data_IF_053751457558
#
_entry.id   IF_053751457558
#
_cell.length_a   1.000
_cell.length_b   1.000
_cell.length_c   1.000
_cell.angle_alpha   90.00
_cell.angle_beta   90.00
_cell.angle_gamma   90.00
#
_symmetry.space_group_name_H-M   'P 1'
#
loop_
_entity.id
_entity.type
_entity.pdbx_description
1 polymer ?
#
# COMPACT_ATOMS: atom_id res chain seq x y z
N UNK A 1 -70.48 67.76 11.67
CA UNK A 1 -68.50 67.19 12.26
C UNK A 1 -69.28 66.04 12.44
N UNK A 2 -68.90 64.99 12.47
CA UNK A 2 -68.86 63.60 12.79
C UNK A 2 -67.30 63.28 12.44
N UNK A 3 -66.77 62.90 13.79
CA UNK A 3 -65.59 62.47 13.75
C UNK A 3 -65.55 60.77 14.00
N UNK A 4 -65.15 59.82 12.86
CA UNK A 4 -65.33 58.41 12.91
C UNK A 4 -63.92 57.73 13.92
N UNK A 5 -63.89 56.85 14.55
CA UNK A 5 -62.57 56.52 15.08
C UNK A 5 -62.33 55.13 14.46
N UNK A 6 -60.92 55.74 14.13
CA UNK A 6 -59.89 54.42 13.61
C UNK A 6 -59.06 53.45 14.63
N UNK A 7 -59.52 52.50 14.63
CA UNK A 7 -59.18 51.28 14.98
C UNK A 7 -58.10 50.46 14.42
N UNK A 8 -56.85 50.94 14.86
CA UNK A 8 -56.10 49.81 14.10
C UNK A 8 -56.37 48.47 14.81
N UNK A 9 -56.33 47.56 14.49
CA UNK A 9 -56.06 46.28 15.19
C UNK A 9 -54.56 45.73 15.06
N UNK A 10 -53.62 45.84 15.70
CA UNK A 10 -52.21 44.96 15.68
C UNK A 10 -52.74 43.09 15.37
N UNK A 11 -51.76 43.39 14.59
CA UNK A 11 -51.66 41.12 14.23
C UNK A 11 -51.55 40.62 15.45
N UNK A 12 -52.42 39.84 16.11
CA UNK A 12 -51.99 39.17 17.37
C UNK A 12 -50.78 38.28 16.79
N UNK A 13 -49.82 37.94 17.67
CA UNK A 13 -48.67 36.88 17.72
C UNK A 13 -49.32 35.69 17.50
N UNK A 14 -49.06 34.66 16.74
CA UNK A 14 -49.75 33.26 16.83
C UNK A 14 -49.15 32.94 18.25
N UNK A 15 -50.20 32.41 18.74
CA UNK A 15 -50.34 31.90 20.30
C UNK A 15 -49.57 30.62 20.31
N UNK A 16 -48.13 30.16 20.70
CA UNK A 16 -47.42 29.20 21.00
C UNK A 16 -48.31 27.85 21.82
N UNK A 17 -48.89 28.43 22.64
CA UNK A 17 -49.63 27.21 23.89
C UNK A 17 -50.89 26.91 22.70
N UNK A 18 -51.32 27.00 21.33
CA UNK A 18 -52.57 26.53 20.48
C UNK A 18 -51.27 25.83 19.92
N UNK A 19 -49.95 25.82 19.13
CA UNK A 19 -49.44 25.09 18.75
C UNK A 19 -48.67 24.23 19.53
N UNK A 20 -48.63 24.20 21.07
CA UNK A 20 -48.32 22.90 22.04
C UNK A 20 -49.47 22.50 22.07
N UNK A 21 -51.02 22.24 21.82
CA UNK A 21 -52.21 21.92 22.23
C UNK A 21 -51.82 20.70 21.05
N UNK A 22 -51.73 21.14 19.67
CA UNK A 22 -51.62 20.85 18.69
C UNK A 22 -50.67 19.06 18.89
N UNK A 23 -49.66 19.38 19.37
CA UNK A 23 -48.65 18.37 19.60
C UNK A 23 -48.87 16.92 20.83
N UNK A 24 -50.05 17.00 20.86
CA UNK A 24 -50.64 16.33 22.74
C UNK A 24 -50.08 14.70 21.69
N UNK A 25 -48.99 14.27 22.43
CA UNK A 25 -48.83 12.74 22.03
C UNK A 25 -49.65 11.05 21.84
N UNK A 26 -51.64 11.83 22.19
CA UNK A 26 -51.93 11.02 22.15
C UNK A 26 -52.58 11.45 20.71
N UNK A 27 -52.62 12.50 20.28
CA UNK A 27 -53.22 12.53 19.04
C UNK A 27 -52.38 11.88 17.52
N UNK A 28 -51.00 12.42 17.73
CA UNK A 28 -50.16 11.63 16.52
C UNK A 28 -50.27 10.00 16.77
N UNK A 29 -50.66 9.45 18.15
CA UNK A 29 -50.75 8.08 18.42
C UNK A 29 -52.09 7.42 17.78
N UNK A 30 -53.26 8.37 17.80
CA UNK A 30 -53.99 8.05 17.41
C UNK A 30 -54.41 8.63 15.66
N UNK A 31 -53.41 9.43 15.22
CA UNK A 31 -53.41 9.70 13.64
C UNK A 31 -52.74 8.42 13.34
N UNK A 32 -51.19 7.89 13.76
CA UNK A 32 -50.69 7.04 13.01
C UNK A 32 -51.71 5.71 13.30
N UNK A 33 -52.14 5.29 14.19
CA UNK A 33 -53.14 4.16 14.13
C UNK A 33 -54.24 4.33 12.60
N UNK A 34 -54.52 5.43 12.48
CA UNK A 34 -55.00 5.40 11.37
C UNK A 34 -54.73 5.40 9.62
N UNK A 35 -55.88 5.01 8.70
CA UNK A 35 -55.21 4.83 7.21
C UNK A 35 -54.24 5.65 6.99
N UNK A 36 -55.10 6.39 6.86
CA UNK A 36 -53.73 8.01 6.13
C UNK A 36 -52.89 8.13 6.64
N UNK A 37 -52.45 8.04 8.37
CA UNK A 37 -51.42 8.05 9.20
C UNK A 37 -50.42 6.79 8.89
N UNK A 38 -50.49 5.43 8.91
CA UNK A 38 -50.20 4.61 8.20
C UNK A 38 -49.04 4.61 7.10
N UNK A 39 -49.97 5.35 6.08
CA UNK A 39 -49.23 5.74 5.27
C UNK A 39 -48.05 6.45 4.52
N UNK A 40 -48.61 8.04 5.39
CA UNK A 40 -47.25 8.86 6.19
C UNK A 40 -46.29 8.36 6.68
N UNK A 41 -46.79 7.67 7.98
CA UNK A 41 -45.33 7.13 8.42
C UNK A 41 -44.75 5.86 7.44
N UNK A 42 -45.09 5.12 6.92
CA UNK A 42 -44.25 4.33 5.40
C UNK A 42 -43.35 4.79 4.59
N UNK A 43 -44.44 5.96 3.89
CA UNK A 43 -43.32 6.89 3.21
C UNK A 43 -42.10 7.56 4.18
N UNK A 44 -42.51 8.13 5.21
CA UNK A 44 -41.72 8.68 5.64
C UNK A 44 -40.47 7.82 6.07
N UNK A 45 -40.65 6.55 6.88
CA UNK A 45 -39.16 5.78 6.96
C UNK A 45 -38.85 5.21 5.52
N UNK A 46 -39.63 4.82 4.45
CA UNK A 46 -39.08 4.76 3.01
C UNK A 46 -38.75 5.99 2.75
N UNK A 47 -38.38 7.29 2.76
CA UNK A 47 -37.56 8.23 2.49
C UNK A 47 -36.56 8.13 3.01
N UNK A 48 -36.77 7.85 4.80
CA UNK A 48 -35.10 8.11 5.37
C UNK A 48 -34.39 6.58 5.05
N UNK A 49 -35.05 5.68 5.03
CA UNK A 49 -34.27 4.67 4.54
C UNK A 49 -33.41 4.55 3.09
N UNK A 50 -34.04 5.45 1.97
CA UNK A 50 -33.44 6.05 0.90
C UNK A 50 -32.17 6.44 0.69
N UNK A 51 -32.74 7.73 1.26
CA UNK A 51 -31.30 8.70 2.17
C UNK A 51 -29.82 7.82 3.17
N UNK A 52 -30.75 6.97 3.92
CA UNK A 52 -29.51 6.43 4.97
C UNK A 52 -28.52 5.40 4.29
N UNK A 53 -29.79 4.88 3.32
CA UNK A 53 -28.58 3.58 2.39
C UNK A 53 -27.96 4.47 1.18
N UNK A 54 -28.95 5.41 0.37
CA UNK A 54 -27.49 6.17 -0.27
C UNK A 54 -26.28 6.79 0.40
N UNK A 55 -26.44 7.43 1.41
CA UNK A 55 -25.62 7.83 2.40
C UNK A 55 -24.57 6.77 3.09
N UNK A 56 -25.18 6.21 3.42
CA UNK A 56 -23.99 4.92 3.78
C UNK A 56 -23.17 4.19 2.90
N UNK A 57 -24.17 4.40 1.79
CA UNK A 57 -23.04 3.70 0.58
C UNK A 57 -21.79 5.02 0.31
N UNK A 58 -22.28 5.05 -0.38
CA UNK A 58 -21.66 6.97 -0.57
C UNK A 58 -20.30 7.01 0.35
N UNK A 59 -20.85 6.76 1.63
CA UNK A 59 -19.25 7.15 2.67
C UNK A 59 -18.61 5.54 2.66
N UNK A 60 -18.58 4.54 3.06
CA UNK A 60 -18.36 3.29 2.54
C UNK A 60 -17.36 3.21 1.48
N UNK A 61 -18.18 3.67 0.48
CA UNK A 61 -17.04 3.32 -1.23
C UNK A 61 -16.09 4.75 -1.20
N UNK A 62 -16.66 6.09 -0.23
CA UNK A 62 -15.72 7.16 -0.46
C UNK A 62 -14.49 6.80 0.91
N UNK A 63 -14.84 6.00 1.85
CA UNK A 63 -13.27 5.32 2.63
C UNK A 63 -12.41 4.61 1.98
N UNK A 64 -13.12 4.13 1.24
CA UNK A 64 -12.27 2.82 0.34
C UNK A 64 -11.43 3.43 -0.55
N UNK A 65 -11.74 4.71 -0.85
CA UNK A 65 -11.52 4.92 -2.04
C UNK A 65 -9.95 6.28 -1.94
N UNK A 66 -10.67 6.40 0.19
CA UNK A 66 -9.62 7.43 0.46
C UNK A 66 -8.30 6.54 1.00
N UNK A 67 -8.65 5.70 1.29
CA UNK A 67 -7.91 3.95 1.73
C UNK A 67 -6.76 3.61 0.44
N UNK A 68 -7.75 3.73 -0.36
CA UNK A 68 -6.71 3.27 -1.47
C UNK A 68 -5.69 4.02 -2.20
N UNK A 69 -5.99 5.65 -1.96
CA UNK A 69 -5.19 6.73 -2.41
C UNK A 69 -4.10 7.06 -1.44
N UNK A 70 -4.23 6.38 0.25
CA UNK A 70 -3.50 6.66 0.84
C UNK A 70 -2.55 4.86 0.87
N UNK A 71 -2.87 4.36 -0.04
CA UNK A 71 -2.10 3.09 -0.29
C UNK A 71 -0.98 3.63 -1.35
N UNK A 72 -0.98 4.53 -1.99
CA UNK A 72 -0.56 4.65 -3.23
C UNK A 72 0.37 5.56 -3.40
N UNK A 73 -0.06 6.60 -2.31
CA UNK A 73 1.02 8.08 -2.47
C UNK A 73 1.69 7.77 -0.73
N UNK A 74 1.03 7.12 -0.10
CA UNK A 74 1.83 7.17 1.42
C UNK A 74 2.89 5.48 1.26
N UNK A 75 1.70 4.66 1.53
CA UNK A 75 2.48 3.68 2.24
C UNK A 75 3.12 2.62 1.27
N UNK A 76 3.29 2.67 -0.15
CA UNK A 76 3.71 2.16 -1.10
C UNK A 76 5.02 2.89 -1.04
N UNK A 77 4.95 4.37 -1.25
CA UNK A 77 6.33 4.77 -1.78
C UNK A 77 7.00 4.66 -0.19
N UNK A 78 6.75 4.77 1.05
CA UNK A 78 7.38 4.26 2.03
C UNK A 78 8.18 3.39 2.36
N UNK A 79 7.05 1.90 1.74
CA UNK A 79 7.78 0.49 1.77
C UNK A 79 9.14 0.36 0.72
N UNK A 80 9.10 1.24 -0.36
CA UNK A 80 9.75 1.21 -1.38
C UNK A 80 10.87 2.21 -0.76
N UNK A 81 10.94 3.23 -0.06
CA UNK A 81 12.40 3.93 0.37
C UNK A 81 12.76 3.42 1.22
N UNK A 82 12.12 1.98 2.44
CA UNK A 82 12.66 1.45 2.94
C UNK A 82 13.59 0.49 2.48
N UNK A 83 13.16 -0.26 1.46
CA UNK A 83 13.69 -1.07 0.64
C UNK A 83 15.48 -0.76 0.31
N UNK A 84 15.09 0.23 -0.91
CA UNK A 84 15.80 0.78 -1.50
C UNK A 84 17.34 1.55 -0.17
N UNK A 85 16.85 1.98 1.28
CA UNK A 85 17.69 2.21 2.33
C UNK A 85 18.49 1.04 2.16
N UNK A 86 17.87 0.06 2.51
CA UNK A 86 18.33 -1.59 2.89
C UNK A 86 19.52 -1.82 1.75
N UNK A 87 18.83 -1.56 0.71
CA UNK A 87 19.62 -1.97 -0.51
C UNK A 87 21.03 -0.75 -0.79
N UNK A 88 21.11 0.33 -0.17
CA UNK A 88 22.41 1.65 -0.36
C UNK A 88 23.15 1.22 0.38
N UNK A 89 22.70 0.71 1.45
CA UNK A 89 23.74 0.48 2.91
C UNK A 89 24.42 -0.51 2.42
N UNK A 90 23.97 -2.19 1.78
CA UNK A 90 24.56 -3.04 1.51
C UNK A 90 25.58 -2.96 0.42
N UNK A 91 25.11 -1.47 -0.60
CA UNK A 91 25.83 -1.44 -2.05
C UNK A 91 27.24 -0.53 -1.28
N UNK A 92 27.05 0.04 0.03
CA UNK A 92 28.08 0.97 0.33
C UNK A 92 29.02 -0.19 0.72
N UNK A 93 28.62 -1.08 1.38
CA UNK A 93 29.80 -1.98 2.51
C UNK A 93 30.09 -2.93 1.32
N UNK A 94 29.35 -3.31 0.04
CA UNK A 94 30.15 -4.64 -1.00
C UNK A 94 31.21 -3.24 -1.71
N UNK A 95 30.74 -1.73 -2.16
CA UNK A 95 31.61 -1.11 -2.64
C UNK A 95 33.15 -1.04 -1.89
N UNK A 96 32.87 -0.38 -0.92
CA UNK A 96 33.60 -0.17 0.59
C UNK A 96 35.39 -1.78 0.62
N UNK A 97 33.90 -2.95 0.74
CA UNK A 97 35.18 -4.32 0.24
C UNK A 97 35.77 -4.21 -0.82
N UNK A 98 35.19 -3.88 -2.05
CA UNK A 98 36.04 -4.13 -3.32
C UNK A 98 37.09 -2.70 -3.29
N UNK A 99 37.04 -2.19 -2.57
CA UNK A 99 37.49 -0.74 -2.95
C UNK A 99 38.96 -0.97 -2.21
N UNK A 100 38.81 -1.83 -1.28
CA UNK A 100 39.80 -1.94 -0.17
C UNK A 100 40.88 -3.13 -1.06
N UNK A 101 39.82 -4.42 -2.01
CA UNK A 101 40.58 -5.41 -2.29
C UNK A 101 41.49 -5.10 -3.45
N UNK A 102 40.99 -3.71 -4.27
CA UNK A 102 41.66 -3.28 -5.18
C UNK A 102 43.20 -2.38 -5.22
N UNK A 103 43.71 -2.57 -3.79
CA UNK A 103 44.77 -1.84 -3.54
C UNK A 103 45.22 -0.75 -3.99
N UNK A 104 46.27 0.08 -3.20
CA UNK A 104 46.89 1.25 -3.77
C UNK A 104 45.55 2.60 -4.16
N UNK A 105 45.94 2.80 -5.16
CA UNK A 105 44.78 3.78 -5.86
C UNK A 105 43.01 2.79 -6.17
N UNK A 106 42.51 3.00 -5.14
CA UNK A 106 40.98 2.97 -5.26
C UNK A 106 40.17 3.28 -7.25
N UNK A 107 39.94 2.68 -7.83
CA UNK A 107 38.99 2.81 -9.25
C UNK A 107 38.15 3.91 -8.77
N UNK A 108 38.17 4.68 -9.34
CA UNK A 108 37.59 6.13 -9.58
C UNK A 108 35.92 5.77 -9.35
N UNK A 109 35.30 4.55 -10.50
CA UNK A 109 33.99 4.13 -10.30
C UNK A 109 33.95 3.38 -8.97
N UNK A 110 34.67 2.97 -8.22
CA UNK A 110 34.21 1.78 -7.08
C UNK A 110 34.16 3.28 -5.85
N UNK A 111 34.60 4.18 -5.75
CA UNK A 111 34.55 5.54 -5.35
C UNK A 111 33.36 5.73 -5.22
N UNK A 112 32.79 6.24 -6.14
CA UNK A 112 31.74 7.37 -6.83
C UNK A 112 30.22 6.21 -6.45
N UNK A 113 30.45 5.00 -6.55
CA UNK A 113 29.37 3.95 -6.27
C UNK A 113 29.34 4.16 -5.01
N UNK A 114 30.49 3.69 -3.66
CA UNK A 114 30.41 4.37 -2.44
C UNK A 114 29.78 5.37 -1.87
N UNK A 115 30.09 6.31 -2.70
CA UNK A 115 29.79 7.60 -2.12
C UNK A 115 28.64 7.93 -2.10
N UNK A 116 27.73 7.67 -4.10
CA UNK A 116 26.40 7.72 -4.29
C UNK A 116 25.55 6.44 -3.31
N UNK A 117 25.88 5.41 -2.84
CA UNK A 117 25.19 4.97 -1.83
C UNK A 117 24.88 5.38 -0.86
N UNK A 118 26.33 6.20 -0.21
CA UNK A 118 26.16 6.78 1.50
C UNK A 118 25.14 7.93 1.29
N UNK A 119 24.77 8.61 -0.25
CA UNK A 119 24.38 9.60 -0.40
C UNK A 119 22.36 9.81 -0.22
N UNK A 120 22.39 7.95 -1.30
CA UNK A 120 21.35 7.68 -1.33
C UNK A 120 20.29 7.10 0.29
N UNK A 121 21.43 6.07 0.99
CA UNK A 121 20.92 6.05 1.86
C UNK A 121 20.59 6.97 3.39
N UNK A 122 21.56 8.43 3.27
CA UNK A 122 20.87 9.45 3.83
C UNK A 122 19.61 9.92 3.42
N UNK A 123 19.85 10.29 2.17
CA UNK A 123 18.49 10.95 1.60
C UNK A 123 17.27 10.07 1.72
N UNK A 124 17.34 8.75 1.55
CA UNK A 124 15.90 8.06 2.36
C UNK A 124 15.88 8.38 3.69
N UNK A 125 16.69 8.13 4.52
CA UNK A 125 16.22 8.58 6.41
C UNK A 125 15.53 9.94 6.26
N UNK A 126 15.80 11.09 5.25
CA UNK A 126 15.79 12.38 5.46
C UNK A 126 14.08 12.07 5.17
N UNK A 127 13.86 11.49 3.83
CA UNK A 127 12.66 11.65 3.26
C UNK A 127 11.65 10.89 4.22
N UNK A 128 11.99 9.78 4.68
CA UNK A 128 10.96 9.06 5.33
C UNK A 128 10.55 9.61 6.76
N UNK A 129 11.38 10.34 6.96
CA UNK A 129 10.74 11.69 8.90
C UNK A 129 9.83 12.44 8.22
N UNK A 130 9.53 12.71 6.74
CA UNK A 130 8.35 13.72 6.45
C UNK A 130 6.70 12.93 6.65
N UNK A 131 6.72 11.95 6.32
CA UNK A 131 5.38 11.02 5.89
C UNK A 131 5.05 10.72 6.99
N UNK A 132 4.86 11.15 8.27
CA UNK A 132 4.09 10.41 9.71
C UNK A 132 2.60 11.28 9.61
N UNK A 133 1.95 10.92 8.94
CA UNK A 133 0.16 11.15 8.62
C UNK A 133 -0.19 9.49 9.47
N UNK A 134 -1.05 9.64 10.21
CA UNK A 134 -1.70 8.43 10.37
C UNK A 134 -2.03 8.00 12.07
N UNK A 135 -3.42 8.57 12.76
CA UNK A 135 -3.24 8.31 13.99
C UNK A 135 -3.68 7.17 14.47
N UNK A 136 -3.86 6.06 13.48
CA UNK A 136 -4.20 4.81 14.09
C UNK A 136 -2.78 3.72 14.24
N UNK A 137 -1.13 4.15 14.15
CA UNK A 137 -0.25 3.85 14.05
C UNK A 137 0.76 3.87 15.16
N UNK A 138 0.38 4.50 16.37
CA UNK A 138 1.24 5.39 17.22
C UNK A 138 2.68 4.46 17.79
N UNK A 139 1.79 2.94 17.83
CA UNK A 139 3.01 2.05 18.81
C UNK A 139 4.32 1.94 17.02
N UNK A 140 3.63 1.34 15.87
CA UNK A 140 4.62 1.36 14.82
C UNK A 140 4.91 2.25 14.51
N UNK A 141 4.76 3.40 14.46
CA UNK A 141 5.40 4.78 14.14
C UNK A 141 6.37 5.62 15.10
N UNK A 142 6.47 5.06 16.06
CA UNK A 142 7.56 4.99 17.47
C UNK A 142 8.96 4.22 16.87
N UNK A 143 8.34 2.61 16.91
CA UNK A 143 9.67 1.64 16.58
C UNK A 143 10.41 2.08 15.21
N UNK A 144 9.52 2.18 14.03
CA UNK A 144 9.90 2.60 12.91
C UNK A 144 11.07 3.52 13.15
N UNK A 145 10.26 5.08 13.94
CA UNK A 145 11.32 6.47 14.34
C UNK A 145 12.63 5.54 14.94
N UNK A 146 12.96 5.11 16.06
CA UNK A 146 13.97 4.49 16.68
C UNK A 146 14.88 3.36 16.19
N UNK A 147 14.29 2.86 15.01
CA UNK A 147 14.48 2.09 14.13
C UNK A 147 15.75 3.15 13.16
N UNK A 148 15.13 4.23 12.58
CA UNK A 148 15.76 5.43 11.89
C UNK A 148 16.58 6.06 12.18
N UNK A 149 16.62 6.43 14.12
CA UNK A 149 17.27 7.42 14.30
C UNK A 149 18.44 6.47 15.00
N UNK A 150 18.58 4.96 14.94
CA UNK A 150 19.50 4.27 14.99
C UNK A 150 20.29 4.28 14.01
N UNK A 151 19.96 4.13 12.40
CA UNK A 151 20.69 4.26 11.19
C UNK A 151 21.46 5.56 11.28
N UNK A 152 20.25 6.66 11.62
CA UNK A 152 21.20 7.73 11.42
C UNK A 152 22.39 7.77 12.40
N UNK A 153 22.17 7.78 13.19
CA UNK A 153 23.52 7.69 14.19
C UNK A 153 24.67 6.78 13.96
N UNK A 154 24.25 5.56 13.46
CA UNK A 154 25.51 4.39 13.35
C UNK A 154 25.95 5.14 11.72
N UNK A 155 25.42 5.29 11.03
CA UNK A 155 26.01 5.96 9.83
C UNK A 155 27.30 6.52 9.56
N UNK A 156 27.05 7.51 10.10
CA UNK A 156 28.55 8.55 10.47
C UNK A 156 29.72 7.25 11.16
N UNK A 157 29.33 6.45 12.06
CA UNK A 157 30.55 5.96 12.96
C UNK A 157 30.93 4.75 11.39
N UNK A 158 30.17 4.17 10.73
CA UNK A 158 30.46 3.32 9.94
C UNK A 158 31.31 4.30 8.69
N UNK A 159 30.93 5.30 8.25
CA UNK A 159 31.49 6.08 7.28
C UNK A 159 33.20 7.01 8.16
N UNK A 160 33.23 7.02 8.88
CA UNK A 160 34.26 6.96 9.57
C UNK A 160 35.56 5.97 9.86
N UNK A 161 34.91 4.30 10.07
CA UNK A 161 35.77 3.68 10.07
C UNK A 161 36.38 3.35 9.00
N UNK A 162 35.47 3.38 7.58
CA UNK A 162 35.77 3.45 6.06
C UNK A 162 37.04 3.94 5.96
N UNK A 163 36.67 5.54 6.19
CA UNK A 163 38.20 6.11 6.00
C UNK A 163 39.21 5.91 6.60
N UNK A 164 38.93 5.56 8.17
CA UNK A 164 40.14 5.30 8.18
C UNK A 164 41.04 3.62 7.80
N UNK A 165 39.82 2.70 7.44
CA UNK A 165 40.08 2.04 6.25
C UNK A 165 41.06 2.30 5.50
N UNK A 166 40.42 3.46 4.78
CA UNK A 166 41.14 3.79 3.23
C UNK A 166 42.36 4.12 3.68
N UNK A 167 42.61 5.56 4.73
CA UNK A 167 44.07 5.70 4.62
C UNK A 167 44.89 4.70 4.98
N UNK A 168 44.88 3.82 6.39
CA UNK A 168 45.82 2.71 6.28
C UNK A 168 46.10 1.88 5.29
N UNK A 169 45.02 1.77 4.85
CA UNK A 169 45.55 0.64 3.41
C UNK A 169 46.14 1.36 2.56
N UNK A 170 46.13 2.92 1.92
CA UNK A 170 46.79 3.66 1.00
C UNK A 170 48.08 3.91 1.20
N UNK A 171 48.35 4.28 2.58
CA UNK A 171 50.00 3.55 3.67
C UNK A 171 50.27 2.38 3.58
N UNK A 172 49.66 1.23 3.28
CA UNK A 172 50.54 0.16 3.43
C UNK A 172 50.21 -0.69 4.64
N UNK A 173 49.33 -0.13 5.32
CA UNK A 173 49.60 -0.61 6.93
C UNK A 173 48.54 -1.58 6.98
N UNK A 174 48.87 -2.47 7.46
CA UNK A 174 48.15 -3.85 7.71
C UNK A 174 46.84 -3.81 8.54
N UNK A 175 46.85 -2.91 9.48
CA UNK A 175 45.57 -2.29 10.47
C UNK A 175 43.83 -1.73 9.99
N UNK A 176 44.51 -1.57 8.15
CA UNK A 176 43.34 -0.88 7.04
C UNK A 176 42.27 -1.91 7.40
N UNK A 177 42.78 -3.26 7.26
CA UNK A 177 42.25 -4.62 7.17
C UNK A 177 41.14 -4.91 8.23
N UNK A 178 42.00 -4.62 9.36
CA UNK A 178 41.37 -4.54 10.98
C UNK A 178 40.07 -3.45 11.16
N UNK A 179 39.96 -2.50 10.41
CA UNK A 179 38.97 -0.73 10.57
C UNK A 179 37.67 -1.73 9.24
N UNK A 180 37.87 -1.76 8.57
CA UNK A 180 37.53 -2.49 7.46
C UNK A 180 36.77 -3.54 8.00
N UNK A 181 36.89 -4.83 8.55
CA UNK A 181 36.41 -6.09 8.89
C UNK A 181 35.77 -5.22 10.48
N UNK A 182 35.54 -4.43 11.18
CA UNK A 182 34.89 -3.60 12.02
C UNK A 182 33.55 -2.99 11.39
N UNK A 183 34.01 -2.33 10.14
CA UNK A 183 32.92 -1.43 9.69
C UNK A 183 32.08 -2.18 8.91
N UNK A 184 32.20 -3.07 8.30
CA UNK A 184 31.40 -4.63 7.81
C UNK A 184 30.30 -5.17 9.43
N UNK A 185 31.29 -5.74 10.22
CA UNK A 185 30.87 -5.83 10.94
C UNK A 185 29.45 -5.54 11.88
N UNK A 186 29.84 -3.67 11.75
CA UNK A 186 28.72 -2.45 12.66
C UNK A 186 27.62 -3.15 10.83
N UNK A 187 27.92 -3.18 9.86
CA UNK A 187 27.00 -2.93 9.27
C UNK A 187 26.43 -4.14 9.29
N UNK A 188 26.82 -5.09 8.79
CA UNK A 188 26.14 -6.18 9.04
C UNK A 188 25.58 -6.42 10.41
N UNK A 189 26.09 -6.31 11.40
CA UNK A 189 25.38 -6.88 12.92
C UNK A 189 24.36 -5.62 13.21
N UNK A 190 24.43 -4.05 12.84
CA UNK A 190 23.58 -2.87 13.27
C UNK A 190 22.78 -2.52 12.51
N UNK A 191 23.72 -2.08 11.29
CA UNK A 191 22.67 -1.51 10.46
C UNK A 191 21.83 -1.90 9.64
N UNK A 192 22.45 -2.74 9.21
CA UNK A 192 21.14 -3.40 8.04
C UNK A 192 20.38 -4.44 8.64
N UNK A 193 20.29 -5.30 9.71
CA UNK A 193 18.98 -5.58 10.70
C UNK A 193 18.03 -4.95 10.78
N UNK A 194 18.19 -3.45 11.50
CA UNK A 194 17.72 -2.18 11.85
C UNK A 194 16.63 -1.78 10.37
N UNK A 195 17.43 -1.74 9.55
CA UNK A 195 17.01 -1.62 7.49
C UNK A 195 15.86 -2.35 7.42
N UNK A 196 16.35 -3.86 7.73
CA UNK A 196 15.18 -5.28 7.49
C UNK A 196 14.19 -4.76 7.86
N UNK A 197 14.59 -4.69 9.63
CA UNK A 197 13.23 -4.42 10.39
C UNK A 197 12.14 -3.58 9.88
N UNK A 198 12.85 -2.33 9.66
CA UNK A 198 11.93 -1.18 9.08
C UNK A 198 11.31 -1.30 7.69
N UNK A 199 11.95 -2.17 6.64
CA UNK A 199 11.93 -2.63 5.71
C UNK A 199 10.15 -3.69 5.61
N UNK A 200 10.57 -4.75 6.58
CA UNK A 200 9.56 -5.57 6.88
C UNK A 200 8.43 -4.55 7.40
N UNK A 201 8.54 -3.76 8.92
CA UNK A 201 6.98 -3.09 9.09
C UNK A 201 6.70 -2.74 7.98
N UNK A 202 7.02 -1.76 7.05
CA UNK A 202 6.44 -1.41 5.92
C UNK A 202 6.19 -2.23 4.91
N UNK A 203 6.39 -3.72 4.28
CA UNK A 203 5.73 -4.14 4.06
C UNK A 203 4.39 -5.05 4.56
N UNK A 204 4.38 -5.47 5.72
CA UNK A 204 3.43 -5.71 6.63
C UNK A 204 2.49 -5.03 6.69
N UNK A 205 2.64 -3.60 6.68
CA UNK A 205 1.71 -2.40 6.50
C UNK A 205 1.11 -2.15 4.76
N UNK A 206 1.60 -2.33 4.12
CA UNK A 206 1.35 -2.48 2.67
C UNK A 206 -0.07 -3.54 2.55
N UNK A 207 0.93 -4.43 3.16
CA UNK A 207 -0.18 -6.21 3.08
C UNK A 207 -1.09 -6.00 3.97
N UNK A 208 -0.96 -5.29 5.27
CA UNK A 208 -2.15 -5.10 6.19
C UNK A 208 -3.54 -4.25 5.56
N UNK A 209 -2.96 -3.14 4.66
CA UNK A 209 -3.64 -2.17 4.35
C UNK A 209 -4.70 -2.74 2.88
N UNK A 210 -3.92 -3.67 2.18
CA UNK A 210 -4.51 -4.07 1.12
C UNK A 210 -5.56 -5.63 1.78
N UNK A 211 -5.45 -6.12 2.64
CA UNK A 211 -5.45 -7.14 3.28
C UNK A 211 -7.60 -6.15 3.76
N UNK A 212 -7.34 -5.50 4.47
CA UNK A 212 -8.91 -4.61 4.58
C UNK A 212 -9.60 -4.65 3.59
N UNK A 213 -9.36 -4.29 2.37
CA UNK A 213 -10.34 -3.94 1.15
C UNK A 213 -10.38 -5.41 0.28
N UNK A 214 -10.48 -6.43 0.30
CA UNK A 214 -10.05 -7.22 -0.66
C UNK A 214 -12.03 -7.45 -0.20
N UNK A 215 -12.61 -7.19 0.74
CA UNK A 215 -13.89 -7.99 0.85
C UNK A 215 -14.79 -6.71 -0.15
N UNK A 216 -15.53 -7.59 -0.96
CA UNK A 216 -17.05 -6.58 -1.12
C UNK A 216 -17.46 -5.58 0.10
N UNK A 217 -18.18 -4.45 -0.44
CA UNK A 217 -18.75 -3.72 1.17
C UNK A 217 -20.02 -4.31 1.28
N UNK A 218 -20.06 -5.30 1.88
CA UNK A 218 -21.29 -5.89 2.52
C UNK A 218 -22.37 -5.31 3.21
N UNK A 219 -21.68 -4.19 4.03
CA UNK A 219 -22.90 -3.50 4.96
C UNK A 219 -24.04 -2.24 4.15
N UNK A 220 -23.38 -1.98 3.06
CA UNK A 220 -23.78 -1.23 1.72
C UNK A 220 -24.36 -1.87 1.22
N UNK A 221 -24.17 -3.08 0.89
CA UNK A 221 -25.46 -4.41 -0.07
C UNK A 221 -26.13 -4.81 0.92
N UNK A 222 -26.45 -5.06 2.23
CA UNK A 222 -27.25 -5.43 2.38
C UNK A 222 -28.19 -4.15 2.92
N UNK A 223 -27.66 -3.20 3.30
CA UNK A 223 -28.63 -1.91 3.66
C UNK A 223 -29.43 -1.51 2.44
N UNK A 224 -28.86 -1.45 1.12
CA UNK A 224 -29.56 -1.57 0.10
C UNK A 224 -30.74 -2.27 -0.39
N UNK A 225 -30.20 -3.72 -0.48
CA UNK A 225 -31.27 -5.09 -0.28
C UNK A 225 -32.41 -4.68 0.72
N UNK A 226 -32.12 -4.60 2.07
CA UNK A 226 -33.37 -4.67 3.00
C UNK A 226 -33.76 -3.21 2.54
N UNK A 227 -33.61 -1.76 1.93
CA UNK A 227 -34.36 -1.26 1.75
C UNK A 227 -35.00 -1.06 0.24
N UNK A 228 -34.42 -1.99 -0.91
CA UNK A 228 -34.82 -2.50 -1.14
C UNK A 228 -36.46 -3.46 -1.60
N UNK A 229 -36.13 -4.52 -0.21
CA UNK A 229 -37.32 -5.31 -0.06
C UNK A 229 -38.33 -4.34 0.53
N UNK A 230 -37.80 -3.88 1.37
CA UNK A 230 -39.33 -2.58 1.87
C UNK A 230 -39.66 -1.77 1.29
N UNK A 231 -39.03 -1.03 -0.12
CA UNK A 231 -40.13 -0.71 -1.38
C UNK A 231 -40.79 -1.69 -1.84
N UNK A 232 -40.46 -2.72 -2.26
CA UNK A 232 -40.91 -3.54 -3.14
C UNK A 232 -42.33 -4.15 -2.38
N UNK A 233 -41.89 -4.35 -0.48
CA UNK A 233 -43.03 -4.82 0.65
C UNK A 233 -44.35 -3.92 0.34
N UNK A 234 -43.99 -2.43 0.38
CA UNK A 234 -45.33 -1.32 0.44
C UNK A 234 -45.46 -1.14 -0.99
N UNK A 235 -45.20 -1.35 -1.81
CA UNK A 235 -45.50 -1.58 -3.20
C UNK A 235 -46.42 -2.59 -3.52
N UNK A 236 -46.40 -3.94 -3.05
CA UNK A 236 -47.62 -4.84 -3.25
C UNK A 236 -48.65 -4.74 -2.20
N UNK A 237 -48.10 -4.13 -1.18
CA UNK A 237 -49.74 -4.25 0.09
C UNK A 237 -50.41 -2.87 -0.17
N UNK A 238 -49.76 -2.15 -1.05
CA UNK A 238 -50.49 -0.51 -1.84
C UNK A 238 -51.32 -1.18 -2.86
N UNK A 239 -50.69 -2.10 -3.41
CA UNK A 239 -51.36 -2.91 -4.83
C UNK A 239 -52.26 -3.54 -4.56
N UNK A 240 -52.63 -4.24 -3.27
CA UNK A 240 -53.30 -5.05 -2.87
C UNK A 240 -54.50 -4.19 -2.15
N UNK A 241 -54.22 -3.39 -1.90
CA UNK A 241 -55.49 -2.21 -1.15
C UNK A 241 -56.14 -1.12 -1.98
N UNK A 242 -55.73 -0.98 -3.58
CA UNK A 242 -56.13 0.17 -4.14
C UNK A 242 -56.42 -0.17 -5.28
N UNK A 243 -56.77 -1.64 -5.65
CA UNK A 243 -56.77 -2.57 -6.93
C UNK A 243 -55.90 -1.56 -8.32
N UNK A 244 -55.32 -0.26 -7.94
CA UNK A 244 -54.46 -0.19 -9.46
C UNK A 244 -52.51 -0.26 -8.93
N UNK A 245 -52.58 -1.05 -10.06
CA UNK A 245 -51.29 -1.74 -9.92
C UNK A 245 -49.74 -1.22 -10.13
N UNK A 246 -49.66 -0.01 -10.49
CA UNK A 246 -48.74 0.93 -10.91
C UNK A 246 -48.75 2.33 -10.12
N UNK A 247 -47.90 2.57 -9.03
CA UNK A 247 -47.00 3.83 -8.65
C UNK A 247 -45.89 4.10 -9.36
N UNK A 248 -45.96 5.32 -10.42
CA UNK A 248 -44.98 5.48 -11.22
C UNK A 248 -43.88 5.95 -10.37
N UNK A 249 -44.01 6.88 -9.23
CA UNK A 249 -43.12 7.52 -7.93
C UNK A 249 -42.50 6.41 -7.61
N UNK A 250 -43.14 5.42 -6.92
CA UNK A 250 -42.92 4.32 -6.26
C UNK A 250 -41.66 3.72 -7.75
N UNK A 251 -42.07 3.31 -8.28
CA UNK A 251 -41.81 1.97 -9.56
C UNK A 251 -39.90 2.63 -9.61
N UNK A 252 -40.20 4.56 -10.23
CA UNK A 252 -38.93 5.21 -10.55
C UNK A 252 -37.99 4.99 -9.60
N UNK A 253 -38.25 5.22 -8.17
CA UNK A 253 -37.73 4.56 -6.32
C UNK A 253 -37.14 3.30 -6.51
N UNK A 254 -37.91 2.61 -6.70
CA UNK A 254 -37.42 1.53 -6.97
C UNK A 254 -36.26 0.83 -8.14
N UNK A 255 -36.56 1.45 -9.07
CA UNK A 255 -35.36 1.57 -10.26
C UNK A 255 -34.32 2.25 -9.61
N UNK A 256 -34.25 2.97 -9.17
CA UNK A 256 -33.05 4.12 -8.69
C UNK A 256 -32.09 3.23 -7.90
N UNK A 257 -32.86 2.58 -6.80
CA UNK A 257 -32.24 2.09 -5.63
C UNK A 257 -31.50 0.67 -6.57
N UNK A 258 -32.23 0.23 -7.12
CA UNK A 258 -31.68 -1.45 -8.08
C UNK A 258 -30.03 -1.07 -8.61
N UNK A 259 -30.49 0.07 -9.26
CA UNK A 259 -29.65 0.46 -9.96
C UNK A 259 -28.53 0.97 -9.12
N UNK A 260 -28.65 1.24 -7.74
CA UNK A 260 -27.45 1.72 -7.36
C UNK A 260 -26.93 0.10 -6.44
N UNK A 261 -28.04 -0.75 -6.13
CA UNK A 261 -27.22 -1.79 -5.63
C UNK A 261 -26.54 -2.79 -6.70
N UNK A 262 -27.30 -2.97 -8.10
CA UNK A 262 -26.61 -3.48 -9.85
C UNK A 262 -24.82 -2.66 -9.02
N UNK A 263 -24.82 -1.72 -9.71
CA UNK A 263 -23.59 -0.74 -9.56
C UNK A 263 -22.73 -0.79 -8.42
N UNK A 264 -23.32 -0.95 -7.35
CA UNK A 264 -21.99 -1.30 -6.29
C UNK A 264 -21.81 -2.64 -5.87
N UNK A 265 -22.62 -3.91 -6.53
CA UNK A 265 -21.85 -4.73 -6.77
C UNK A 265 -21.02 -4.99 -7.77
N UNK A 266 -21.36 -4.68 -9.01
CA UNK A 266 -20.45 -4.75 -10.11
C UNK A 266 -18.98 -4.00 -9.54
N UNK A 267 -18.82 -2.24 -9.30
CA UNK A 267 -17.89 -2.11 -8.68
C UNK A 267 -17.21 -2.40 -7.92
N UNK A 268 -17.55 -3.08 -6.80
CA UNK A 268 -17.45 -3.74 -5.87
C UNK A 268 -16.65 -5.06 -5.60
N UNK A 269 -17.35 -5.83 -7.15
CA UNK A 269 -16.46 -6.73 -7.60
C UNK A 269 -15.39 -6.61 -8.48
N UNK A 270 -15.41 -5.60 -9.19
CA UNK A 270 -14.54 -4.97 -10.15
C UNK A 270 -13.48 -4.81 -9.04
N UNK A 271 -13.13 -3.98 -8.13
CA UNK A 271 -12.42 -3.06 -7.24
C UNK A 271 -11.84 -4.43 -6.47
N UNK A 272 -12.70 -5.81 -6.30
CA UNK A 272 -12.09 -7.12 -5.39
C UNK A 272 -11.18 -7.56 -6.20
N UNK A 273 -11.83 -8.27 -7.71
CA UNK A 273 -11.04 -8.33 -8.60
C UNK A 273 -9.45 -8.11 -8.86
N UNK A 274 -9.84 -6.49 -9.12
CA UNK A 274 -8.46 -5.88 -8.94
C UNK A 274 -7.41 -5.94 -7.82
N UNK A 275 -8.08 -5.93 -6.72
CA UNK A 275 -7.19 -6.28 -5.55
C UNK A 275 -6.65 -7.51 -5.71
N UNK A 276 -7.27 -8.83 -6.07
CA UNK A 276 -6.81 -9.79 -6.09
C UNK A 276 -5.70 -9.89 -7.00
N UNK A 277 -6.11 -9.57 -8.04
CA UNK A 277 -4.86 -8.97 -9.06
C UNK A 277 -3.17 -8.39 -8.36
N UNK A 278 -4.12 -7.39 -7.63
CA UNK A 278 -2.58 -6.55 -7.47
C UNK A 278 -1.86 -6.93 -6.28
N UNK A 279 -2.25 -7.99 -5.16
CA UNK A 279 -1.62 -8.46 -4.40
C UNK A 279 -0.74 -9.90 -5.53
N UNK A 280 -1.24 -10.71 -6.18
CA UNK A 280 -0.73 -11.78 -7.13
C UNK A 280 0.22 -11.69 -7.77
N UNK A 281 0.19 -9.87 -8.99
CA UNK A 281 0.59 -9.37 -9.40
C UNK A 281 1.78 -8.02 -9.41
N UNK A 282 1.32 -7.79 -8.21
CA UNK A 282 2.29 -6.69 -7.18
C UNK A 282 2.67 -6.91 -6.18
N UNK A 283 2.01 -7.44 -5.11
CA UNK A 283 2.81 -7.28 -4.13
C UNK A 283 3.64 -8.68 -3.46
N UNK A 284 3.26 -9.84 -3.97
CA UNK A 284 3.50 -10.95 -3.92
C UNK A 284 5.14 -11.11 -4.99
N UNK A 285 5.46 -10.74 -6.21
CA UNK A 285 6.18 -10.28 -7.22
C UNK A 285 7.47 -9.10 -6.25
N UNK A 286 6.74 -8.50 -5.71
CA UNK A 286 7.64 -7.10 -4.87
C UNK A 286 8.51 -7.72 -4.07
N UNK A 287 7.82 -8.31 -2.92
CA UNK A 287 8.17 -8.73 -1.58
C UNK A 287 9.55 -10.29 -1.99
N UNK A 288 8.96 -10.75 -3.23
CA UNK A 288 10.05 -11.68 -3.81
C UNK A 288 11.38 -10.91 -4.11
N UNK A 289 11.14 -9.73 -5.11
CA UNK A 289 12.39 -9.09 -5.49
C UNK A 289 13.14 -8.37 -4.37
N UNK A 290 12.75 -7.93 -3.42
CA UNK A 290 13.20 -7.22 -2.17
C UNK A 290 13.91 -8.41 -1.50
N UNK A 291 13.48 -9.74 -1.51
CA UNK A 291 14.61 -10.53 -0.37
C UNK A 291 15.21 -10.91 -1.50
N UNK A 292 15.55 -10.87 -2.82
CA UNK A 292 16.30 -11.73 -3.50
C UNK A 292 16.93 -10.48 -3.55
N UNK A 293 17.32 -9.31 -3.67
CA UNK A 293 18.29 -8.01 -3.58
C UNK A 293 18.84 -8.53 -2.17
N UNK A 294 18.11 -8.57 -1.13
CA UNK A 294 18.99 -8.85 -0.14
C UNK A 294 19.74 -10.10 -0.42
N UNK A 295 19.70 -11.05 -0.60
CA UNK A 295 20.47 -12.12 -0.74
C UNK A 295 21.44 -11.79 -1.48
N UNK A 296 21.56 -11.48 -2.27
CA UNK A 296 22.73 -10.99 -3.49
C UNK A 296 23.50 -10.19 -2.91
N UNK A 297 23.48 -9.35 -2.05
CA UNK A 297 24.17 -8.53 -1.23
C UNK A 297 24.55 -8.95 0.11
N UNK A 298 24.36 -9.88 0.77
CA UNK A 298 24.46 -10.74 1.59
C UNK A 298 25.71 -11.67 1.33
N UNK A 299 25.48 -12.80 -0.11
CA UNK A 299 26.21 -13.65 -0.95
C UNK A 299 27.60 -12.81 -1.13
N UNK A 300 27.30 -11.84 -1.64
CA UNK A 300 28.32 -10.49 -2.28
C UNK A 300 29.29 -10.04 -1.18
N UNK A 301 28.84 -9.68 0.07
CA UNK A 301 29.23 -9.52 1.30
C UNK A 301 30.05 -10.70 1.84
N UNK A 302 29.94 -11.96 1.89
CA UNK A 302 30.31 -13.20 2.51
C UNK A 302 31.49 -13.25 1.67
N UNK A 303 31.91 -13.00 0.07
CA UNK A 303 32.46 -13.33 -0.70
C UNK A 303 33.73 -12.27 -0.51
N UNK A 304 33.23 -11.26 0.12
CA UNK A 304 34.28 -10.07 -0.37
C UNK A 304 35.02 -10.21 0.88
N UNK A 305 33.77 -10.60 2.22
CA UNK A 305 34.93 -10.52 4.02
C UNK A 305 35.87 -12.11 3.60
N UNK A 306 34.99 -13.04 2.76
CA UNK A 306 36.53 -14.13 2.90
C UNK A 306 37.58 -13.84 2.33
N UNK A 307 37.62 -12.85 1.54
CA UNK A 307 38.76 -12.53 0.62
C UNK A 307 39.80 -11.11 1.26
N UNK A 308 39.20 -10.59 1.97
CA UNK A 308 40.25 -9.52 2.78
C UNK A 308 40.16 -10.38 4.32
N UNK A 309 39.67 -11.25 4.66
CA UNK A 309 40.19 -11.75 5.82
C UNK A 309 40.90 -12.94 5.29
N UNK A 310 41.14 -13.26 4.36
CA UNK A 310 42.28 -14.69 4.09
C UNK A 310 41.24 -16.24 4.32
N UNK A 311 40.08 -16.25 4.92
CA UNK A 311 39.11 -17.23 5.36
C UNK A 311 39.39 -18.52 5.30
N UNK A 312 40.06 -19.73 5.86
CA UNK A 312 39.88 -20.60 5.10
C UNK A 312 39.18 -21.78 5.93
N UNK A 313 38.02 -21.35 6.69
CA UNK A 313 36.96 -22.08 7.76
C UNK A 313 36.30 -22.51 6.67
N UNK A 314 35.80 -22.36 5.54
CA UNK A 314 34.68 -22.25 4.71
C UNK A 314 33.21 -21.39 5.18
N UNK A 315 33.57 -21.19 6.27
CA UNK A 315 32.01 -20.51 6.67
C UNK A 315 31.64 -19.32 5.93
N UNK A 316 32.34 -18.38 5.37
CA UNK A 316 31.66 -17.69 3.74
C UNK A 316 31.28 -18.48 3.10
N UNK A 317 32.02 -19.62 2.64
CA UNK A 317 31.51 -20.06 1.58
C UNK A 317 30.30 -20.85 1.42
N UNK A 318 29.60 -20.83 2.98
CA UNK A 318 28.54 -22.04 3.21
C UNK A 318 27.32 -20.88 3.43
N UNK A 319 27.92 -19.34 3.85
CA UNK A 319 26.77 -18.44 3.66
C UNK A 319 26.81 -18.16 2.80
N UNK A 320 27.66 -18.14 1.53
CA UNK A 320 26.88 -17.95 0.14
C UNK A 320 26.62 -18.49 -0.68
N UNK A 321 26.82 -19.89 -0.12
CA UNK A 321 25.87 -20.93 -0.94
C UNK A 321 24.44 -20.97 -0.58
N UNK A 322 24.22 -20.70 0.88
CA UNK A 322 23.01 -20.64 1.65
C UNK A 322 22.10 -19.64 0.70
N UNK A 323 22.68 -18.56 0.50
CA UNK A 323 21.66 -17.18 0.21
C UNK A 323 21.65 -17.35 -1.70
N UNK A 324 22.58 -17.93 -2.12
CA UNK A 324 22.49 -18.18 -3.54
C UNK A 324 21.94 -19.18 -4.08
N UNK A 325 21.34 -20.36 -3.16
CA UNK A 325 20.76 -21.02 -3.12
C UNK A 325 19.05 -20.81 -2.86
N UNK A 326 19.05 -20.07 -1.81
CA UNK A 326 17.55 -19.65 -1.63
C UNK A 326 17.45 -18.41 -2.57
N UNK A 327 18.23 -17.85 -3.39
CA UNK A 327 17.97 -17.22 -4.56
C UNK A 327 17.65 -17.18 -5.84
N UNK A 328 18.20 -18.70 -5.89
CA UNK A 328 17.64 -19.56 -6.65
C UNK A 328 16.68 -19.89 -6.81
N UNK A 329 16.01 -20.67 -5.83
CA UNK A 329 14.69 -20.67 -5.05
C UNK A 329 13.97 -19.84 -5.35
N UNK A 330 14.01 -18.76 -4.57
CA UNK A 330 13.12 -17.55 -5.03
C UNK A 330 12.45 -17.14 -6.72
N UNK A 331 13.56 -16.96 -7.40
CA UNK A 331 13.49 -16.68 -8.99
C UNK A 331 13.37 -17.69 -10.27
N UNK A 332 13.43 -19.18 -9.30
CA UNK A 332 12.77 -20.41 -10.27
C UNK A 332 10.94 -20.44 -9.63
N UNK A 333 11.08 -19.81 -8.27
CA UNK A 333 9.41 -19.83 -8.06
C UNK A 333 8.94 -18.52 -8.29
N UNK A 334 9.43 -18.02 -9.14
CA UNK A 334 8.72 -16.17 -9.54
C UNK A 334 7.20 -16.51 -10.55
N UNK A 335 6.17 -16.02 -10.04
CA UNK A 335 5.03 -16.30 -10.70
C UNK A 335 4.85 -16.07 -11.92
N UNK A 336 4.06 -17.43 -12.74
CA UNK A 336 3.64 -17.33 -14.03
C UNK A 336 3.54 -15.86 -15.24
N UNK A 337 2.62 -15.44 -14.11
CA UNK A 337 1.52 -14.23 -14.52
C UNK A 337 2.31 -13.15 -14.29
N UNK A 338 3.37 -13.06 -13.26
CA UNK A 338 4.03 -11.80 -12.81
C UNK A 338 4.45 -11.17 -13.94
N UNK A 339 4.76 -10.04 -14.01
CA UNK A 339 5.44 -8.97 -14.80
C UNK A 339 6.87 -9.41 -14.53
N UNK A 340 7.86 -8.79 -15.70
CA UNK A 340 9.02 -8.64 -15.67
C UNK A 340 9.68 -9.88 -16.05
N UNK A 341 8.98 -11.07 -15.92
CA UNK A 341 9.43 -12.42 -15.83
C UNK A 341 10.98 -12.99 -16.72
N UNK A 342 11.05 -12.16 -17.93
CA UNK A 342 11.93 -12.64 -18.89
C UNK A 342 13.52 -11.50 -18.57
N UNK A 343 13.10 -10.51 -17.04
CA UNK A 343 13.99 -10.27 -16.30
C UNK A 343 14.42 -11.47 -15.25
N UNK A 344 13.91 -11.27 -14.49
CA UNK A 344 13.94 -12.55 -13.33
C UNK A 344 14.54 -13.16 -13.90
N UNK A 345 14.31 -14.40 -15.20
CA UNK A 345 15.35 -15.12 -15.86
C UNK A 345 16.63 -14.77 -16.18
N UNK A 346 16.78 -14.11 -16.46
CA UNK A 346 17.81 -13.05 -17.06
C UNK A 346 18.98 -13.36 -15.42
N UNK A 347 18.19 -12.82 -14.51
CA UNK A 347 18.88 -12.73 -13.19
C UNK A 347 18.61 -13.81 -12.79
N UNK A 348 18.36 -15.16 -12.70
CA UNK A 348 18.88 -16.14 -12.11
C UNK A 348 19.73 -16.88 -13.52
N UNK A 349 19.73 -17.12 -14.44
CA UNK A 349 20.68 -16.91 -15.77
C UNK A 349 22.27 -16.21 -15.02
N UNK A 350 22.47 -15.33 -14.61
CA UNK A 350 23.43 -14.54 -13.65
C UNK A 350 23.80 -14.97 -12.90
N UNK A 351 23.02 -15.40 -11.86
CA UNK A 351 23.05 -16.02 -10.25
C UNK A 351 23.91 -17.49 -10.65
N UNK A 352 23.62 -18.12 -11.50
CA UNK A 352 24.24 -19.59 -12.13
C UNK A 352 25.82 -19.52 -12.78
N UNK A 353 26.08 -17.77 -13.22
CA UNK A 353 27.06 -17.81 -13.78
C UNK A 353 27.88 -17.39 -12.95
N UNK A 354 27.98 -16.30 -11.45
CA UNK A 354 28.13 -16.40 -10.43
C UNK A 354 28.65 -17.08 -9.55
N UNK A 355 27.72 -18.24 -9.36
CA UNK A 355 28.32 -19.13 -8.79
C UNK A 355 29.54 -19.94 -9.11
N UNK A 356 29.94 -19.91 -10.83
CA UNK A 356 30.54 -20.38 -11.55
C UNK A 356 31.79 -19.51 -11.24
N UNK A 357 31.79 -18.81 -11.05
CA UNK A 357 32.92 -17.70 -10.91
C UNK A 357 33.02 -17.66 -9.56
N UNK A 358 32.32 -17.58 -8.69
CA UNK A 358 32.82 -17.98 -6.82
C UNK A 358 33.95 -19.16 -6.75
N UNK A 359 33.52 -20.44 -7.75
CA UNK A 359 34.27 -21.56 -7.82
C UNK A 359 35.38 -21.67 -8.52
N UNK A 360 35.53 -20.86 -9.24
CA UNK A 360 37.00 -20.21 -9.69
C UNK A 360 37.74 -19.38 -9.33
N UNK A 361 37.16 -18.40 -8.02
CA UNK A 361 37.89 -17.66 -7.51
C UNK A 361 38.33 -18.44 -6.06
N UNK A 362 37.33 -19.95 -5.66
CA UNK A 362 38.20 -20.58 -4.48
C UNK A 362 39.21 -21.38 -5.18
N UNK A 363 39.19 -22.37 -6.36
CA UNK A 363 40.31 -22.77 -6.82
C UNK A 363 41.53 -22.09 -7.05
N UNK A 364 41.48 -20.77 -7.47
CA UNK A 364 42.30 -19.85 -7.76
C UNK A 364 43.17 -19.51 -6.15
N UNK A 365 42.21 -19.37 -4.86
CA UNK A 365 42.75 -19.00 -3.56
C UNK A 365 43.25 -20.34 -3.12
N UNK A 366 42.62 -21.83 -3.57
CA UNK A 366 43.63 -23.09 -3.53
C UNK A 366 44.73 -23.00 -3.82
N UNK A 367 45.38 -22.49 -5.36
CA UNK A 367 46.31 -22.61 -5.55
C UNK A 367 47.66 -21.91 -5.09
N UNK A 368 47.50 -20.37 -4.33
CA UNK A 368 47.63 -19.96 -3.03
C UNK A 368 47.96 -18.29 -4.21
N UNK A 369 47.26 -18.41 -5.21
CA UNK A 369 46.91 -16.79 -6.15
C UNK A 369 45.95 -15.86 -5.58
N UNK A 370 46.37 -15.55 -4.38
CA UNK A 370 45.19 -14.25 -4.10
C UNK A 370 44.98 -13.34 -5.10
N UNK A 371 45.65 -12.83 -5.90
CA UNK A 371 45.75 -11.83 -6.68
C UNK A 371 44.77 -11.93 -7.63
N UNK A 372 44.66 -13.29 -8.51
CA UNK A 372 44.07 -14.15 -9.07
C UNK A 372 42.49 -14.22 -8.84
N UNK A 373 42.74 -14.71 -7.89
CA UNK A 373 41.53 -14.99 -6.76
C UNK A 373 40.59 -13.37 -6.79
N UNK A 374 41.29 -12.31 -6.87
CA UNK A 374 40.52 -11.02 -5.91
C UNK A 374 40.36 -10.45 -7.48
N UNK A 375 41.06 -10.86 -8.60
CA UNK A 375 40.79 -10.22 -10.27
C UNK A 375 39.25 -11.25 -10.54
N UNK A 376 39.28 -11.94 -10.31
CA UNK A 376 37.91 -12.76 -10.37
C UNK A 376 36.67 -12.11 -9.59
N UNK A 377 36.86 -12.25 -8.20
CA UNK A 377 35.84 -11.37 -7.75
C UNK A 377 35.43 -10.03 -8.09
N UNK A 378 36.78 -9.14 -8.28
CA UNK A 378 36.03 -7.67 -8.41
C UNK A 378 36.30 -7.42 -9.48
N UNK A 379 36.76 -8.16 -11.28
CA UNK A 379 37.14 -7.80 -12.36
C UNK A 379 35.75 -7.12 -13.01
N UNK A 380 35.79 -6.96 -14.10
CA UNK A 380 35.06 -5.94 -15.04
C UNK A 380 34.85 -7.51 -16.36
N UNK A 381 34.99 -8.00 -16.18
CA UNK A 381 35.22 -9.28 -17.29
C UNK A 381 33.78 -9.85 -17.30
N UNK A 382 33.02 -10.20 -18.30
CA UNK A 382 31.84 -10.69 -18.50
C UNK A 382 31.69 -12.38 -17.92
N UNK A 383 32.90 -13.12 -17.22
CA UNK A 383 32.90 -14.05 -16.40
C UNK A 383 33.32 -13.86 -15.08
N UNK A 384 34.03 -12.56 -14.59
CA UNK A 384 34.06 -12.17 -13.41
C UNK A 384 32.45 -12.30 -12.32
N UNK A 385 32.88 -12.31 -11.12
CA UNK A 385 31.68 -12.51 -10.08
C UNK A 385 31.28 -11.08 -10.15
N UNK A 386 32.03 -9.96 -10.23
CA UNK A 386 31.40 -8.47 -10.11
C UNK A 386 30.29 -8.02 -11.20
N UNK A 387 30.65 -8.60 -12.50
CA UNK A 387 29.82 -8.45 -13.72
C UNK A 387 28.59 -8.93 -13.61
N UNK A 388 28.81 -10.36 -13.23
CA UNK A 388 27.15 -10.84 -12.86
C UNK A 388 26.81 -10.36 -11.61
N UNK A 389 27.18 -10.03 -10.40
CA UNK A 389 26.39 -9.03 -9.58
C UNK A 389 25.63 -8.05 -10.09
N UNK A 390 26.73 -7.25 -10.80
CA UNK A 390 26.01 -6.09 -11.78
C UNK A 390 24.69 -6.12 -12.66
N UNK A 391 24.79 -7.73 -13.06
CA UNK A 391 23.93 -7.93 -13.91
C UNK A 391 22.33 -8.72 -13.39
N UNK A 392 22.97 -9.27 -12.38
CA UNK A 392 21.44 -9.17 -11.44
C UNK A 392 20.85 -8.56 -10.79
N UNK A 393 21.62 -7.36 -10.52
CA UNK A 393 21.11 -5.68 -9.98
C UNK A 393 20.29 -5.59 -10.69
N UNK A 394 21.02 -4.91 -12.19
CA UNK A 394 20.39 -4.09 -12.64
C UNK A 394 19.09 -4.88 -13.22
N UNK A 395 18.65 -6.52 -13.85
CA UNK A 395 17.79 -7.23 -14.36
C UNK A 395 16.74 -6.87 -12.66
N UNK A 396 16.92 -7.22 -11.68
CA UNK A 396 15.94 -7.59 -10.05
C UNK A 396 15.81 -5.64 -10.23
N UNK A 397 16.53 -4.69 -10.50
CA UNK A 397 15.58 -3.43 -10.69
C UNK A 397 14.90 -2.65 -11.75
N UNK A 398 15.15 -3.55 -13.14
CA UNK A 398 13.99 -3.19 -14.09
C UNK A 398 13.11 -4.43 -13.77
N UNK A 399 13.04 -5.55 -12.75
CA UNK A 399 11.68 -5.88 -12.73
C UNK A 399 10.96 -5.67 -11.06
N UNK A 400 11.75 -4.92 -10.77
CA UNK A 400 10.94 -4.03 -9.58
C UNK A 400 10.67 -2.89 -9.81
N UNK A 401 10.87 -1.89 -10.86
CA UNK A 401 10.19 -1.07 -11.77
C UNK A 401 8.93 -1.32 -12.53
N UNK A 402 9.08 -2.38 -13.31
CA UNK A 402 7.70 -3.04 -13.56
C UNK A 402 6.94 -3.58 -12.49
N UNK A 403 6.87 -3.99 -11.70
CA UNK A 403 5.97 -4.89 -10.64
C UNK A 403 5.44 -3.74 -10.30
N UNK A 404 6.44 -2.47 -9.74
CA UNK A 404 5.66 -1.49 -9.01
C UNK A 404 4.85 -1.12 -9.81
N UNK A 405 5.03 -0.34 -11.47
CA UNK A 405 4.09 0.23 -12.15
C UNK A 405 2.99 -0.56 -12.59
N UNK A 406 2.79 -2.01 -12.67
CA UNK A 406 1.60 -2.71 -12.61
C UNK A 406 0.77 -2.37 -11.15
N UNK A 407 1.57 -2.93 -10.45
CA UNK A 407 1.06 -2.12 -9.08
C UNK A 407 -0.02 -1.44 -8.85
N UNK A 408 0.84 -0.20 -9.21
CA UNK A 408 0.14 1.39 -9.29
C UNK A 408 -0.71 1.47 -10.21
N UNK A 409 -0.91 0.84 -11.65
CA UNK A 409 -2.06 0.36 -12.55
C UNK A 409 -3.00 0.05 -11.82
N UNK A 410 -3.35 -1.24 -11.08
CA UNK A 410 -4.05 -1.95 -10.62
C UNK A 410 -4.88 -1.08 -9.71
N UNK A 411 -3.83 -0.57 -8.64
CA UNK A 411 -5.06 0.84 -7.43
C UNK A 411 -5.23 1.56 -8.04
N UNK A 412 -4.80 2.08 -9.17
CA UNK A 412 -5.47 3.13 -9.38
C UNK A 412 -6.42 3.40 -10.20
N UNK A 413 -6.67 1.89 -10.66
CA UNK A 413 -7.86 1.18 -11.98
C UNK A 413 -9.29 0.92 -10.81
N UNK A 414 -8.97 0.75 -9.57
CA UNK A 414 -9.57 0.57 -8.43
C UNK A 414 -10.16 1.75 -8.28
N UNK A 415 -9.50 2.85 -7.95
CA UNK A 415 -9.52 4.51 -6.84
C UNK A 415 -10.88 4.78 -8.32
N UNK A 416 -10.45 4.35 -10.08
CA UNK A 416 -11.39 5.17 -10.93
C UNK A 416 -12.79 4.64 -10.66
N UNK A 417 -12.73 3.43 -10.61
CA UNK A 417 -14.08 2.39 -10.62
C UNK A 417 -14.93 2.81 -9.60
N UNK A 418 -14.54 3.26 -8.40
CA UNK A 418 -15.20 4.10 -7.30
C UNK A 418 -16.01 5.24 -7.61
N UNK A 419 -14.75 6.13 -8.21
CA UNK A 419 -14.99 7.59 -8.10
C UNK A 419 -16.20 7.94 -8.49
N UNK A 420 -16.69 7.83 -9.16
CA UNK A 420 -18.10 8.20 -9.84
C UNK A 420 -19.13 7.19 -8.70
N UNK A 421 -19.25 6.52 -7.90
CA UNK A 421 -19.78 5.55 -7.32
C UNK A 421 -20.43 6.15 -6.34
N UNK A 422 -19.44 7.15 -5.54
CA UNK A 422 -19.71 7.41 -4.22
C UNK A 422 -21.00 8.80 -4.30
N UNK A 423 -20.49 9.57 -5.08
CA UNK A 423 -21.83 10.62 -5.45
C UNK A 423 -22.84 10.32 -6.11
N UNK A 424 -22.33 9.38 -6.78
CA UNK A 424 -23.85 8.59 -7.83
C UNK A 424 -24.68 7.69 -6.71
N UNK A 425 -24.59 7.11 -5.59
CA UNK A 425 -24.81 6.16 -5.09
C UNK A 425 -25.99 7.65 -3.40
N UNK A 426 -25.32 8.72 -3.23
CA UNK A 426 -25.58 9.44 -2.78
C UNK A 426 -27.13 10.11 -3.31
N UNK A 427 -26.90 10.49 -4.97
CA UNK A 427 -27.25 11.47 -5.42
C UNK A 427 -28.94 10.75 -5.32
N UNK A 428 -28.53 9.46 -6.16
CA UNK A 428 -29.59 8.22 -6.36
C UNK A 428 -30.55 7.59 -5.12
N UNK A 429 -29.85 8.08 -4.04
CA UNK A 429 -30.61 7.82 -2.33
C UNK A 429 -31.32 8.62 -2.45
N UNK A 430 -31.02 10.25 -3.23
CA UNK A 430 -32.09 11.65 -3.07
C UNK A 430 -33.26 11.15 -3.89
N UNK A 431 -32.89 10.81 -4.85
CA UNK A 431 -33.64 10.47 -6.02
C UNK A 431 -34.68 9.62 -5.83
N UNK A 432 -34.73 8.60 -5.46
CA UNK A 432 -35.37 7.41 -4.53
C UNK A 432 -36.47 7.99 -3.64
N UNK A 433 -36.06 8.74 -2.68
CA UNK A 433 -36.74 9.39 -1.12
C UNK A 433 -37.63 10.39 -2.07
N UNK A 434 -37.15 11.37 -3.23
CA UNK A 434 -38.52 12.03 -4.02
C UNK A 434 -38.96 11.68 -4.60
N UNK A 435 -38.66 10.50 -5.12
CA UNK A 435 -39.71 9.50 -5.82
C UNK A 435 -40.90 9.01 -5.16
N UNK A 436 -40.10 8.43 -3.73
CA UNK A 436 -40.99 8.16 -2.88
C UNK A 436 -42.26 9.09 -2.30
N UNK A 437 -42.00 10.45 -2.13
CA UNK A 437 -42.81 11.19 -1.98
C UNK A 437 -43.58 11.78 -3.25
N UNK A 438 -43.23 11.88 -3.83
CA UNK A 438 -44.37 12.32 -4.94
C UNK A 438 -45.27 11.25 -5.77
N UNK A 439 -44.95 9.97 -5.01
CA UNK A 439 -45.72 8.89 -5.61
C UNK A 439 -46.66 8.53 -4.55
N UNK A 440 -46.24 8.99 -3.38
CA UNK A 440 -47.51 8.77 -2.41
C UNK A 440 -47.99 10.39 -2.06
N UNK A 441 -47.44 11.30 -2.41
CA UNK A 441 -48.71 12.79 -2.56
C UNK A 441 -50.09 12.47 -3.46
N UNK A 442 -50.29 12.31 -4.11
CA UNK A 442 -51.63 12.13 -4.83
C UNK A 442 -52.68 11.27 -3.68
N UNK A 443 -52.49 10.26 -3.17
CA UNK A 443 -52.98 9.65 -2.22
C UNK A 443 -53.36 10.33 -0.87
N UNK A 444 -52.06 10.91 -0.90
CA UNK A 444 -52.71 11.27 0.74
C UNK A 444 -53.44 12.81 0.36
N UNK A 445 -53.62 13.37 -0.89
CA UNK A 445 -54.66 13.79 -1.64
C UNK A 445 -56.17 13.95 -1.66
N UNK A 446 -56.33 12.46 -1.76
CA UNK A 446 -57.42 11.68 -1.64
C UNK A 446 -58.20 11.68 -0.09
N UNK A 447 -57.00 12.10 0.51
CA UNK A 447 -57.67 11.61 1.76
C UNK A 447 -58.05 12.97 2.71
N UNK A 448 -58.11 14.49 1.70
CA UNK A 448 -58.45 15.98 2.41
C UNK A 448 -59.53 15.92 1.29
#
# INVERSE_FOLDING_TARGET
MRRLPIGAQRPQAPDVKALRAQLHPSRIRNFARSSPGRLVAAGLTLMVLCVTAGAVTSTIVSDRQQALGVLLDDTEPDAHSANHLYTSLSVADAAAGTAFLAGGLEPVAVRDRYTQAIGEAAAELVTQSGHQHGADAADGAEADRELRIGIATGLPVYTGLIETARANNRSGYPVGAAYLSEASHQMQTALLPMAEELERHRIDAVTAAQHRHVLPPWPAIVLLMLTLAALIWVQVELARRSRRVFNMGLLIGTGALALTLVWTVAAGSVSAIAMIRCRDQGVVPAARLAESRILVQQARSAEMVKLVRRDATGDYDRTFELNTARLTELLSGYPEDAPARGEVAAAGAAVGRWQAAHQRMNDTLARGDFIGAAAVATGPSAADAAAQVDAIDRALDKAALATRETLRGKVSQAIDVLGFLAPGAFALGIVGAVCVALGLWPRLREYR
#
